data_IF_126741406326
#
_entry.id   IF_126741406326
#
_cell.length_a   1.000
_cell.length_b   1.000
_cell.length_c   1.000
_cell.angle_alpha   90.00
_cell.angle_beta   90.00
_cell.angle_gamma   90.00
#
_symmetry.space_group_name_H-M   'P 1'
#
loop_
_entity.id
_entity.type
_entity.pdbx_description
1 polymer ?
#
# COMPACT_ATOMS: atom_id res chain seq x y z
N UNK A 1 10.41 6.90 -2.66
CA UNK A 1 8.79 6.28 -1.35
C UNK A 1 7.62 5.97 -2.06
N UNK A 2 7.09 6.58 -3.30
CA UNK A 2 6.04 5.81 -3.42
C UNK A 2 5.88 4.48 -4.28
N UNK A 3 7.19 4.00 -4.64
CA UNK A 3 7.24 3.32 -5.81
C UNK A 3 6.79 2.04 -5.17
N UNK A 4 6.76 1.90 -3.61
CA UNK A 4 6.96 1.02 -2.52
C UNK A 4 5.41 0.57 -2.36
N UNK A 5 4.49 1.46 -2.57
CA UNK A 5 3.22 1.57 -2.05
C UNK A 5 2.40 1.08 -3.47
N UNK A 6 3.24 1.20 -4.89
CA UNK A 6 2.67 0.96 -6.25
C UNK A 6 2.61 -0.78 -6.36
N UNK A 7 3.57 -1.07 -5.31
CA UNK A 7 4.45 -2.41 -5.64
C UNK A 7 3.12 -3.46 -4.96
N UNK A 8 2.80 -3.22 -3.75
CA UNK A 8 2.40 -3.67 -2.86
C UNK A 8 0.83 -3.40 -3.04
N UNK A 9 0.40 -2.24 -3.46
CA UNK A 9 -0.90 -1.78 -4.26
C UNK A 9 -1.15 -3.28 -5.67
N UNK A 10 -0.49 -3.45 -6.21
CA UNK A 10 -0.28 -4.60 -7.33
C UNK A 10 -0.44 -5.79 -7.06
N UNK A 11 0.46 -6.05 -5.65
CA UNK A 11 0.46 -7.59 -4.88
C UNK A 11 -1.17 -8.02 -4.54
N UNK A 12 -1.65 -7.07 -3.28
CA UNK A 12 -2.43 -7.26 -2.56
C UNK A 12 -3.59 -7.15 -3.71
N UNK A 13 -3.74 -6.36 -4.40
CA UNK A 13 -5.09 -6.55 -5.35
C UNK A 13 -5.19 -7.85 -6.38
N UNK A 14 -4.02 -8.02 -6.86
CA UNK A 14 -3.80 -9.32 -7.68
C UNK A 14 -3.81 -10.78 -6.78
N UNK A 15 -3.85 -10.82 -5.45
CA UNK A 15 -3.41 -12.27 -5.35
C UNK A 15 -5.09 -12.84 -4.75
N UNK A 16 -5.67 -12.29 -4.54
CA UNK A 16 -7.12 -13.43 -4.12
C UNK A 16 -7.75 -13.62 -5.62
N UNK A 17 -8.27 -12.60 -6.37
CA UNK A 17 -8.23 -12.65 -8.02
C UNK A 17 -7.25 -14.13 -8.66
N UNK A 18 -6.24 -14.27 -8.24
CA UNK A 18 -4.96 -15.29 -8.72
C UNK A 18 -5.27 -16.57 -7.94
N UNK A 19 -5.38 -16.23 -6.92
CA UNK A 19 -6.01 -17.62 -6.01
C UNK A 19 -7.05 -18.36 -6.52
N UNK A 20 -7.94 -17.48 -6.95
CA UNK A 20 -9.16 -18.40 -7.28
C UNK A 20 -9.41 -18.77 -8.50
N UNK A 21 -8.28 -17.98 -9.69
CA UNK A 21 -8.09 -18.58 -10.80
C UNK A 21 -7.75 -20.01 -10.57
N UNK A 22 -6.58 -19.98 -9.85
CA UNK A 22 -6.04 -21.25 -9.25
C UNK A 22 -6.81 -22.50 -8.99
N UNK A 23 -7.71 -22.27 -7.97
CA UNK A 23 -8.56 -23.20 -7.77
C UNK A 23 -9.72 -23.64 -8.78
N UNK A 24 -9.43 -22.55 -9.99
CA UNK A 24 -10.78 -23.12 -10.93
C UNK A 24 -11.60 -22.15 -10.62
N UNK A 25 -12.28 -21.70 -9.81
CA UNK A 25 -13.29 -20.43 -9.65
C UNK A 25 -13.75 -19.35 -10.21
N UNK A 26 -13.60 -19.52 -11.54
CA UNK A 26 -13.56 -18.12 -12.92
C UNK A 26 -14.89 -17.44 -12.11
N UNK A 27 -15.82 -17.81 -11.62
CA UNK A 27 -17.41 -17.08 -11.60
C UNK A 27 -16.82 -16.32 -10.27
N UNK A 28 -16.18 -16.82 -9.07
CA UNK A 28 -16.20 -16.15 -8.09
C UNK A 28 -14.63 -15.30 -8.44
N UNK A 29 -13.80 -15.11 -9.41
CA UNK A 29 -12.54 -14.34 -9.85
C UNK A 29 -12.95 -13.50 -10.06
N UNK A 30 -13.87 -13.31 -11.24
CA UNK A 30 -14.63 -11.90 -12.44
C UNK A 30 -15.35 -11.68 -11.13
N UNK A 31 -16.26 -12.38 -10.75
CA UNK A 31 -17.00 -11.76 -9.08
C UNK A 31 -16.26 -10.84 -8.38
N UNK A 32 -15.11 -11.36 -8.13
CA UNK A 32 -14.48 -10.85 -6.96
C UNK A 32 -13.79 -9.37 -7.73
N UNK A 33 -12.60 -9.45 -9.20
CA UNK A 33 -12.41 -8.56 -9.76
C UNK A 33 -13.94 -7.52 -10.10
N UNK A 34 -14.90 -7.52 -10.78
CA UNK A 34 -16.16 -6.37 -10.94
C UNK A 34 -15.89 -5.70 -9.65
N UNK A 35 -16.26 -6.63 -8.10
CA UNK A 35 -16.60 -6.45 -6.95
C UNK A 35 -15.35 -5.03 -6.47
N UNK A 36 -14.08 -5.48 -7.04
CA UNK A 36 -12.96 -4.80 -6.41
C UNK A 36 -12.83 -3.43 -6.96
N UNK A 37 -12.97 -3.40 -8.39
CA UNK A 37 -12.60 -2.27 -9.67
C UNK A 37 -14.21 -1.49 -9.11
N UNK A 38 -15.26 -1.45 -8.36
CA UNK A 38 -16.52 -0.51 -8.17
C UNK A 38 -16.20 -0.13 -6.65
N UNK A 39 -15.76 -0.92 -6.58
CA UNK A 39 -15.47 -0.30 -4.93
C UNK A 39 -14.09 0.63 -4.21
N UNK A 40 -13.38 0.36 -5.23
CA UNK A 40 -12.12 0.97 -5.39
C UNK A 40 -12.05 2.22 -5.45
N UNK A 41 -12.84 2.52 -6.77
CA UNK A 41 -13.36 4.41 -6.54
C UNK A 41 -13.75 4.82 -5.49
N UNK A 42 -14.62 4.08 -4.89
CA UNK A 42 -15.21 4.98 -4.01
C UNK A 42 -13.86 5.23 -2.89
N UNK A 43 -13.07 3.86 -2.51
CA UNK A 43 -12.26 4.01 -1.13
C UNK A 43 -11.32 4.97 -1.43
N UNK A 44 -10.48 5.22 -2.96
CA UNK A 44 -9.30 6.21 -3.18
C UNK A 44 -9.78 7.43 -3.27
N UNK A 45 -11.35 7.63 -3.88
CA UNK A 45 -11.88 9.20 -4.29
C UNK A 45 -12.27 9.96 -2.95
N UNK A 46 -13.08 9.21 -2.24
CA UNK A 46 -14.34 9.56 -1.30
C UNK A 46 -13.05 10.40 -0.45
N UNK A 47 -12.16 9.51 0.45
CA UNK A 47 -10.77 10.44 1.53
C UNK A 47 -10.66 11.27 1.26
N UNK A 48 -9.90 11.38 -0.25
CA UNK A 48 -9.43 12.50 -1.43
C UNK A 48 -9.88 13.44 -1.29
N UNK A 49 -11.20 13.65 -1.29
CA UNK A 49 -12.25 14.81 -1.79
C UNK A 49 -12.41 15.34 -0.60
N UNK A 50 -13.23 14.69 0.49
CA UNK A 50 -12.72 14.87 1.77
C UNK A 50 -11.76 16.21 2.49
N UNK A 51 -10.64 15.33 2.39
CA UNK A 51 -9.12 15.98 2.25
C UNK A 51 -9.10 16.99 2.06
N UNK A 52 -9.14 17.26 0.93
CA UNK A 52 -9.01 18.66 0.07
C UNK A 52 -9.84 19.43 0.43
N UNK A 53 -11.04 19.23 0.84
CA UNK A 53 -12.03 20.16 1.32
C UNK A 53 -12.22 20.58 2.72
N UNK A 54 -11.51 19.74 3.84
CA UNK A 54 -10.60 20.46 4.88
C UNK A 54 -9.69 21.01 4.28
N UNK A 55 -8.73 21.29 3.81
CA UNK A 55 -7.84 22.08 3.31
C UNK A 55 -8.96 23.35 2.78
N UNK A 56 -9.37 23.11 2.54
CA UNK A 56 -10.69 24.73 1.71
C UNK A 56 -11.25 25.01 2.68
N UNK A 57 -11.75 24.59 3.93
CA UNK A 57 -12.01 24.90 5.07
C UNK A 57 -10.93 25.88 6.14
N UNK A 58 -9.91 25.06 6.13
CA UNK A 58 -8.31 25.72 6.58
C UNK A 58 -7.82 26.77 5.74
N UNK A 59 -7.96 26.78 4.80
CA UNK A 59 -7.69 28.25 3.78
C UNK A 59 -8.47 29.55 4.22
N UNK A 60 -9.97 28.81 4.12
CA UNK A 60 -10.61 29.88 4.66
C UNK A 60 -11.05 30.33 6.23
N UNK A 61 -10.07 29.73 6.96
CA UNK A 61 -10.04 29.92 8.44
C UNK A 61 -9.17 30.59 8.24
N UNK A 62 -8.13 30.79 7.41
CA UNK A 62 -6.67 31.62 7.58
C UNK A 62 -5.37 30.55 8.19
N UNK A 63 -5.46 29.63 8.02
CA UNK A 63 -4.32 28.27 8.64
C UNK A 63 -3.75 28.59 7.58
N UNK A 64 -3.54 29.01 6.66
CA UNK A 64 -2.46 29.13 5.22
C UNK A 64 -1.80 30.66 5.00
N UNK A 65 -2.41 31.38 5.61
CA UNK A 65 -1.89 32.72 5.58
C UNK A 65 -0.43 33.21 6.03
N UNK A 66 0.16 32.97 7.35
CA UNK A 66 1.30 33.09 7.46
C UNK A 66 2.38 32.00 6.70
N UNK A 67 1.77 30.88 6.38
CA UNK A 67 2.78 29.73 5.92
C UNK A 67 2.91 29.90 4.58
N UNK A 68 2.02 30.49 3.66
CA UNK A 68 1.90 30.97 2.37
C UNK A 68 3.02 32.16 2.09
N UNK A 69 3.21 32.90 3.41
CA UNK A 69 3.75 34.69 3.44
C UNK A 69 5.59 33.71 3.43
N UNK A 70 5.84 32.95 4.34
CA UNK A 70 7.21 31.93 5.05
C UNK A 70 7.75 31.40 3.30
N UNK A 71 6.87 30.68 2.34
CA UNK A 71 7.16 30.13 1.17
C UNK A 71 7.07 31.43 0.32
N UNK A 72 6.42 32.95 0.09
CA UNK A 72 7.08 33.30 -0.76
C UNK A 72 8.14 34.29 -0.84
N UNK A 73 8.41 34.41 0.61
CA UNK A 73 9.98 35.52 0.91
C UNK A 73 10.99 34.23 0.43
N UNK A 74 10.87 32.83 0.88
CA UNK A 74 11.66 32.25 0.40
C UNK A 74 13.05 31.93 1.04
N UNK A 75 13.16 32.82 1.88
CA UNK A 75 14.46 33.10 2.47
C UNK A 75 14.47 32.02 3.62
N UNK A 76 13.48 31.36 4.26
CA UNK A 76 13.86 30.57 5.70
C UNK A 76 13.50 29.55 5.26
N UNK A 77 12.51 28.67 4.32
CA UNK A 77 12.79 26.94 3.87
C UNK A 77 13.64 26.94 2.67
N UNK A 78 14.95 26.35 2.59
CA UNK A 78 15.53 26.19 1.36
C UNK A 78 15.07 24.86 0.58
N UNK A 79 15.17 24.50 -0.62
CA UNK A 79 14.41 23.44 -1.34
C UNK A 79 13.14 23.93 -2.20
N UNK A 80 12.74 22.51 -2.98
CA UNK A 80 11.43 22.43 -3.23
C UNK A 80 10.55 23.08 -2.76
N UNK A 81 10.04 24.30 -2.97
CA UNK A 81 8.57 24.89 -2.28
C UNK A 81 7.62 24.20 -3.46
N UNK A 82 6.68 23.36 -2.37
CA UNK A 82 5.21 23.00 -2.95
C UNK A 82 4.10 24.37 -2.86
N UNK A 83 3.48 23.61 -3.98
CA UNK A 83 2.38 24.50 -4.31
C UNK A 83 1.52 24.75 -3.48
N UNK A 84 1.01 26.03 -2.51
CA UNK A 84 -0.40 26.53 -1.43
C UNK A 84 -1.46 26.68 -2.14
N UNK A 85 -2.31 26.17 -1.87
CA UNK A 85 -4.07 26.40 -1.87
C UNK A 85 -3.78 28.44 -2.38
N UNK A 86 -4.43 28.78 -3.72
CA UNK A 86 -4.89 30.13 -4.02
C UNK A 86 -5.92 30.78 -2.79
N UNK A 87 -5.83 31.61 -2.46
CA UNK A 87 -6.68 32.43 -1.49
C UNK A 87 -7.53 33.53 -2.34
N UNK A 88 -9.36 33.36 -2.67
CA UNK A 88 -9.95 33.87 -3.43
C UNK A 88 -11.07 34.84 -2.31
N UNK A 89 -11.14 35.85 -2.71
CA UNK A 89 -12.02 37.04 -1.40
C UNK A 89 -13.37 36.44 -1.20
N UNK A 90 -14.17 35.95 -2.60
CA UNK A 90 -15.29 35.53 -2.42
C UNK A 90 -15.33 33.85 -2.97
N UNK A 91 -16.38 33.70 -1.15
CA UNK A 91 -17.02 31.70 -1.23
C UNK A 91 -16.73 31.33 -2.29
N UNK A 92 -17.82 31.79 -3.44
CA UNK A 92 -18.08 31.00 -4.28
C UNK A 92 -17.47 30.69 -5.68
N UNK A 93 -15.87 31.79 -5.47
CA UNK A 93 -14.72 31.25 -6.20
C UNK A 93 -13.80 30.52 -5.95
N UNK A 94 -13.82 30.30 -4.68
CA UNK A 94 -12.53 29.17 -3.61
C UNK A 94 -13.75 27.65 -3.61
N UNK A 95 -15.15 27.44 -3.99
CA UNK A 95 -15.75 26.73 -4.18
C UNK A 95 -16.08 26.22 -5.41
N UNK A 96 -15.76 27.12 -6.24
CA UNK A 96 -15.84 26.63 -7.53
C UNK A 96 -14.20 25.96 -8.10
N UNK A 97 -13.25 27.01 -8.08
CA UNK A 97 -11.54 26.50 -7.64
C UNK A 97 -11.49 24.54 -7.15
N UNK A 98 -12.10 24.50 -5.87
CA UNK A 98 -12.67 23.46 -5.19
C UNK A 98 -13.15 22.21 -6.14
N UNK A 99 -14.25 22.42 -6.65
CA UNK A 99 -14.78 22.28 -7.21
C UNK A 99 -14.48 21.46 -8.77
N UNK A 100 -13.18 22.31 -9.60
CA UNK A 100 -12.67 22.01 -10.82
C UNK A 100 -11.62 21.20 -10.58
N UNK A 101 -10.98 21.10 -8.86
CA UNK A 101 -9.77 20.85 -8.70
C UNK A 101 -10.34 19.23 -8.30
N UNK A 102 -11.52 19.02 -7.85
CA UNK A 102 -12.19 17.83 -7.67
C UNK A 102 -12.81 17.12 -9.27
N UNK A 103 -13.03 17.94 -10.31
CA UNK A 103 -13.20 17.29 -11.18
C UNK A 103 -12.03 16.86 -12.37
N UNK A 104 -11.04 17.27 -11.99
CA UNK A 104 -10.07 17.55 -12.34
C UNK A 104 -9.14 16.28 -12.13
N UNK A 105 -9.12 15.82 -10.57
CA UNK A 105 -8.41 14.63 -10.17
C UNK A 105 -9.18 13.31 -9.95
N UNK A 106 -10.75 13.76 -10.29
CA UNK A 106 -11.64 12.43 -11.20
C UNK A 106 -11.14 11.92 -12.77
N UNK A 107 -11.07 12.53 -13.34
CA UNK A 107 -10.64 12.44 -14.65
C UNK A 107 -9.63 11.54 -14.88
N UNK A 108 -10.04 10.24 -15.45
CA UNK A 108 -9.48 9.12 -15.46
C UNK A 108 -8.68 9.14 -16.56
N UNK A 109 -8.89 9.57 -17.52
CA UNK A 109 -8.35 9.61 -19.06
C UNK A 109 -6.87 10.54 -19.47
N UNK A 110 -6.92 11.44 -18.38
CA UNK A 110 -5.45 11.97 -18.55
C UNK A 110 -4.87 11.33 -18.17
N UNK A 111 -3.18 11.19 -18.70
CA UNK A 111 -2.27 10.17 -18.65
C UNK A 111 -0.92 10.68 -17.89
N UNK A 112 -1.42 11.95 -17.76
CA UNK A 112 0.14 13.08 -16.71
C UNK A 112 -0.45 13.53 -15.59
N UNK A 113 0.87 13.82 -14.99
CA UNK A 113 0.91 13.96 -13.38
C UNK A 113 -0.03 14.95 -13.61
N UNK A 114 -1.24 15.17 -12.68
CA UNK A 114 -1.48 16.61 -11.71
C UNK A 114 -1.47 16.66 -10.46
N UNK A 115 -0.59 17.62 -10.36
CA UNK A 115 -0.37 18.41 -8.91
C UNK A 115 -1.22 19.58 -8.62
N UNK A 116 -2.29 19.17 -7.97
CA UNK A 116 -3.11 20.40 -7.52
C UNK A 116 -2.62 21.38 -5.97
N UNK A 117 -3.38 22.64 -5.87
CA UNK A 117 -2.81 23.71 -5.07
C UNK A 117 -3.32 22.69 -3.80
N UNK A 118 -4.35 22.44 -3.38
CA UNK A 118 -5.00 22.14 -2.02
C UNK A 118 -4.34 20.64 -1.19
N UNK A 119 -3.72 20.28 -1.93
CA UNK A 119 -2.73 19.00 -1.47
C UNK A 119 -1.93 17.92 -2.96
N UNK A 120 -1.28 18.61 -2.91
CA UNK A 120 0.16 18.31 -4.47
C UNK A 120 -0.11 16.75 -4.32
N UNK A 121 0.41 16.11 -3.29
CA UNK A 121 0.70 14.47 -2.85
C UNK A 121 -0.42 13.75 -3.53
N UNK A 122 -1.93 14.37 -3.82
CA UNK A 122 -3.18 13.41 -4.33
C UNK A 122 -2.99 12.99 -5.56
N UNK A 123 -1.72 13.51 -6.46
CA UNK A 123 -1.26 13.25 -7.68
C UNK A 123 -1.12 11.38 -8.11
N UNK A 124 -1.19 10.90 -6.77
CA UNK A 124 -0.75 9.19 -6.81
C UNK A 124 -2.20 8.94 -7.33
N UNK A 125 -2.98 9.19 -6.43
CA UNK A 125 -4.44 9.06 -6.56
C UNK A 125 -5.13 8.19 -7.61
N UNK A 126 -5.19 9.50 -9.02
CA UNK A 126 -5.78 8.74 -9.96
C UNK A 126 -4.47 7.55 -10.96
N UNK A 127 -2.74 8.12 -10.59
CA UNK A 127 -2.42 6.93 -11.39
C UNK A 127 -2.42 5.30 -10.55
N UNK A 128 -2.96 5.33 -9.07
CA UNK A 128 -3.09 4.06 -8.82
C UNK A 128 -4.43 4.09 -9.28
N UNK A 129 -5.53 4.42 -9.27
CA UNK A 129 -6.48 3.78 -10.03
C UNK A 129 -6.67 3.27 -11.64
N UNK A 130 -5.82 4.36 -12.17
CA UNK A 130 -5.95 3.69 -13.77
C UNK A 130 -4.58 2.26 -13.56
N UNK A 131 -3.60 2.29 -13.04
CA UNK A 131 -2.69 1.50 -12.91
C UNK A 131 -3.50 0.04 -12.66
N UNK A 132 -4.59 0.19 -11.66
CA UNK A 132 -5.71 -1.09 -10.86
C UNK A 132 -6.02 -1.23 -11.69
N UNK A 133 -7.16 -0.91 -12.79
CA UNK A 133 -7.67 -1.50 -14.35
C UNK A 133 -6.71 -1.93 -14.77
N UNK A 134 -5.92 -1.12 -15.70
CA UNK A 134 -4.30 -2.15 -16.14
C UNK A 134 -4.80 -3.08 -15.69
N UNK A 135 -4.65 -3.43 -14.21
CA UNK A 135 -4.35 -4.60 -13.37
C UNK A 135 -5.11 -5.71 -13.72
N UNK A 136 -6.17 -5.27 -13.45
CA UNK A 136 -7.43 -6.08 -13.21
C UNK A 136 -8.04 -6.98 -15.08
N UNK A 137 -8.02 -5.40 -16.05
CA UNK A 137 -7.85 -5.92 -17.01
C UNK A 137 -6.72 -7.22 -17.63
N UNK A 138 -5.24 -6.96 -17.28
CA UNK A 138 -4.76 -7.78 -17.65
C UNK A 138 -4.94 -9.33 -16.97
N UNK A 139 -5.63 -9.32 -15.93
CA UNK A 139 -6.00 -10.34 -14.98
C UNK A 139 -6.85 -11.08 -15.49
N UNK A 140 -7.89 -10.54 -16.09
CA UNK A 140 -8.89 -11.06 -17.23
C UNK A 140 -8.58 -11.94 -18.07
N UNK A 141 -7.41 -11.24 -19.03
CA UNK A 141 -7.26 -11.44 -20.14
C UNK A 141 -6.11 -13.15 -20.04
N UNK A 142 -5.20 -12.78 -18.93
CA UNK A 142 -4.47 -13.65 -18.91
C UNK A 142 -5.21 -15.40 -17.66
N UNK A 143 -6.77 -15.00 -17.06
CA UNK A 143 -6.92 -15.82 -16.41
C UNK A 143 -7.16 -17.09 -16.83
N UNK A 144 -7.39 -17.59 -18.29
CA UNK A 144 -7.74 -18.76 -19.12
C UNK A 144 -6.75 -19.55 -19.29
N UNK A 145 -5.19 -19.06 -19.23
CA UNK A 145 -3.74 -18.90 -19.73
C UNK A 145 -3.23 -20.47 -18.74
N UNK A 146 -2.46 -21.37 -19.35
CA UNK A 146 -1.69 -21.85 -18.38
C UNK A 146 -0.40 -21.19 -17.97
N UNK A 147 -0.05 -21.40 -16.40
CA UNK A 147 0.46 -20.49 -15.19
C UNK A 147 1.94 -20.03 -16.00
N UNK A 148 2.69 -21.25 -16.49
CA UNK A 148 3.94 -20.41 -17.74
C UNK A 148 3.55 -19.43 -18.30
N UNK A 149 2.64 -19.44 -19.15
CA UNK A 149 2.25 -18.74 -20.71
C UNK A 149 2.04 -17.62 -19.85
N UNK A 150 0.71 -17.64 -18.87
CA UNK A 150 0.47 -16.47 -18.38
C UNK A 150 1.64 -15.53 -17.57
N UNK A 151 3.03 -16.24 -16.95
CA UNK A 151 4.03 -15.57 -16.14
C UNK A 151 5.11 -15.02 -17.38
N UNK A 152 5.04 -15.64 -18.86
CA UNK A 152 5.64 -15.01 -20.07
C UNK A 152 5.17 -14.23 -20.05
N UNK A 153 3.82 -14.05 -20.77
CA UNK A 153 2.81 -12.57 -21.59
C UNK A 153 3.09 -11.56 -20.43
N UNK A 154 3.08 -11.71 -19.04
CA UNK A 154 2.71 -10.68 -18.20
C UNK A 154 4.33 -10.31 -17.75
N UNK A 155 5.56 -11.05 -18.19
CA UNK A 155 6.57 -10.27 -18.45
C UNK A 155 7.21 -9.76 -19.44
N UNK A 156 6.36 -10.05 -20.33
CA UNK A 156 6.33 -9.39 -21.40
C UNK A 156 5.93 -8.13 -21.54
N UNK A 157 4.78 -8.19 -21.60
CA UNK A 157 4.04 -7.02 -20.92
C UNK A 157 4.55 -5.73 -19.58
N UNK A 158 5.37 -6.18 -19.12
CA UNK A 158 6.62 -5.11 -17.63
C UNK A 158 7.51 -4.74 -18.42
N UNK A 159 8.36 -5.80 -19.11
CA UNK A 159 9.55 -5.17 -20.32
C UNK A 159 8.85 -4.20 -21.61
N UNK A 160 7.87 -4.25 -22.22
CA UNK A 160 6.87 -3.38 -23.11
C UNK A 160 6.71 -1.98 -22.47
N UNK A 161 6.19 -2.52 -21.06
CA UNK A 161 5.56 -0.53 -20.09
C UNK A 161 7.01 -0.25 -19.49
N UNK A 162 8.40 -1.30 -19.62
CA UNK A 162 9.57 -0.28 -18.93
C UNK A 162 10.21 0.26 -20.34
N UNK A 163 9.99 -0.28 -21.63
CA UNK A 163 10.32 0.42 -23.25
C UNK A 163 9.67 1.92 -23.44
N UNK A 164 8.49 1.77 -23.09
CA UNK A 164 7.17 2.95 -22.62
C UNK A 164 7.76 4.23 -21.31
N UNK A 165 8.58 3.77 -20.77
CA UNK A 165 8.75 4.48 -19.10
C UNK A 165 7.39 4.60 -18.88
N UNK A 166 6.60 3.59 -18.41
CA UNK A 166 5.64 3.79 -17.82
C UNK A 166 5.48 2.56 -16.35
N UNK A 167 6.53 3.61 -15.59
CA UNK A 167 7.41 2.79 -14.30
C UNK A 167 5.46 2.04 -13.35
N UNK A 168 4.43 3.55 -13.27
CA UNK A 168 3.55 2.78 -12.71
C UNK A 168 3.09 1.70 -13.08
N UNK A 169 2.35 1.27 -14.08
CA UNK A 169 2.31 0.37 -14.30
C UNK A 169 3.28 -0.89 -14.22
N UNK A 170 4.30 -0.91 -14.57
CA UNK A 170 5.35 -1.43 -14.57
C UNK A 170 5.56 -2.27 -12.53
N UNK A 171 5.65 -1.36 -12.21
CA UNK A 171 5.45 -1.48 -10.12
C UNK A 171 3.80 -2.43 -9.89
N UNK A 172 2.98 -2.00 -10.71
CA UNK A 172 1.21 -3.09 -10.39
C UNK A 172 1.79 -4.58 -10.63
N UNK A 173 1.68 -4.82 -12.03
CA UNK A 173 2.68 -6.21 -13.30
C UNK A 173 3.50 -6.40 -12.20
N UNK A 174 4.22 -6.22 -11.68
CA UNK A 174 5.63 -6.71 -11.11
C UNK A 174 5.23 -7.36 -9.51
N UNK A 175 4.42 -6.37 -8.67
CA UNK A 175 3.68 -7.19 -7.52
C UNK A 175 2.06 -8.20 -8.11
N UNK A 176 1.64 -8.06 -9.26
CA UNK A 176 1.14 -9.25 -9.70
C UNK A 176 2.02 -10.49 -10.23
N UNK A 177 3.20 -10.50 -10.61
CA UNK A 177 4.23 -11.41 -10.73
C UNK A 177 4.24 -12.30 -9.25
N UNK A 178 4.77 -11.18 -8.80
CA UNK A 178 5.50 -11.56 -7.00
C UNK A 178 3.79 -12.35 -6.70
N UNK A 179 3.07 -11.60 -6.55
CA UNK A 179 1.60 -12.42 -6.02
C UNK A 179 1.96 -14.26 -6.47
N UNK A 180 1.65 -13.88 -7.65
CA UNK A 180 1.83 -15.26 -8.61
C UNK A 180 2.58 -16.37 -8.24
N UNK A 181 3.88 -15.95 -8.38
CA UNK A 181 5.11 -16.74 -7.74
C UNK A 181 5.33 -17.27 -6.01
N UNK A 182 4.52 -16.48 -5.34
CA UNK A 182 4.45 -16.45 -4.33
C UNK A 182 2.96 -17.52 -4.07
N UNK A 183 1.90 -17.55 -4.43
CA UNK A 183 1.32 -18.61 -4.70
C UNK A 183 1.84 -19.99 -5.04
N UNK A 184 2.43 -19.82 -6.22
CA UNK A 184 3.06 -21.33 -6.37
C UNK A 184 4.20 -21.93 -5.70
N UNK A 185 4.90 -21.11 -4.48
CA UNK A 185 5.26 -21.67 -3.35
C UNK A 185 4.99 -21.86 -2.43
N UNK A 186 3.49 -21.59 -2.02
CA UNK A 186 2.41 -22.02 -1.35
C UNK A 186 3.47 -21.14 0.22
N UNK A 187 3.47 -19.97 0.24
CA UNK A 187 4.68 -19.03 1.09
C UNK A 187 3.58 -18.84 2.08
N UNK A 188 2.09 -18.64 1.75
CA UNK A 188 0.97 -18.22 2.66
C UNK A 188 0.04 -19.51 2.87
N UNK A 189 0.17 -20.77 2.46
CA UNK A 189 -0.67 -21.43 3.03
C UNK A 189 -0.27 -22.34 4.29
N UNK A 190 -1.18 -22.64 4.80
CA UNK A 190 -0.96 -23.64 5.78
C UNK A 190 -0.73 -25.05 5.50
N UNK A 191 0.42 -25.18 6.38
CA UNK A 191 0.89 -26.57 6.23
C UNK A 191 0.04 -27.55 6.06
N UNK A 192 -0.79 -28.22 5.27
CA UNK A 192 -2.12 -29.02 5.87
C UNK A 192 -1.94 -30.02 7.15
N UNK A 193 -2.68 -30.24 7.47
CA UNK A 193 -2.15 -31.11 8.88
C UNK A 193 -1.93 -32.55 8.21
N UNK A 194 -1.16 -33.22 8.37
CA UNK A 194 -0.66 -34.60 7.56
C UNK A 194 -1.30 -35.48 8.89
N UNK A 195 -2.59 -36.55 7.55
CA UNK A 195 -2.64 -37.43 8.19
C UNK A 195 -1.99 -37.96 8.87
N UNK A 196 -2.27 -38.22 10.29
CA UNK A 196 -1.88 -39.10 11.34
C UNK A 196 -1.77 -40.75 10.94
N UNK A 197 -0.37 -41.40 10.68
CA UNK A 197 -0.56 -42.50 10.19
C UNK A 197 -1.41 -43.14 11.03
N UNK A 198 -2.52 -43.83 10.59
CA UNK A 198 -3.15 -44.80 11.09
C UNK A 198 -2.74 -45.71 12.28
N UNK A 199 -2.89 -45.19 13.46
CA UNK A 199 -2.36 -46.20 14.58
C UNK A 199 -3.12 -47.54 14.10
N UNK A 200 -2.27 -48.30 14.14
CA UNK A 200 -2.57 -50.14 13.52
C UNK A 200 -2.99 -50.16 15.19
N UNK A 201 -4.66 -51.10 15.31
CA UNK A 201 -5.17 -51.32 16.04
C UNK A 201 -4.58 -53.02 16.68
N UNK A 202 -3.45 -52.70 18.20
CA UNK A 202 -3.06 -53.75 18.14
C UNK A 202 -4.57 -54.62 19.36
N UNK A 203 -5.00 -55.78 18.97
CA UNK A 203 -5.60 -56.67 19.47
C UNK A 203 -5.27 -56.77 20.86
N UNK A 204 -6.05 -55.79 21.55
CA UNK A 204 -5.94 -56.83 23.41
C UNK A 204 -7.20 -57.34 23.37
N UNK A 205 -6.80 -59.10 23.79
CA UNK A 205 -7.39 -59.93 23.92
C UNK A 205 -8.22 -59.66 25.57
N UNK A 206 -9.42 -59.79 25.84
CA UNK A 206 -10.30 -60.05 26.80
C UNK A 206 -9.64 -59.65 28.34
N UNK A 207 -10.70 -58.52 28.99
CA UNK A 207 -11.20 -58.88 30.28
C UNK A 207 -12.29 -58.50 30.41
N UNK A 208 -12.82 -59.04 31.80
CA UNK A 208 -14.42 -59.62 31.58
C UNK A 208 -15.19 -58.26 32.39
N UNK A 209 -16.42 -57.75 31.78
CA UNK A 209 -17.43 -57.59 32.58
C UNK A 209 -18.22 -56.31 33.87
N UNK A 210 -18.46 -55.35 33.32
CA UNK A 210 -19.56 -55.68 34.25
C UNK A 210 -20.78 -54.40 33.03
N UNK A 211 -22.11 -54.65 32.70
CA UNK A 211 -23.14 -54.03 32.56
C UNK A 211 -23.84 -53.77 33.73
N UNK A 212 -24.85 -52.38 33.84
CA UNK A 212 -26.30 -51.96 33.74
C UNK A 212 -26.52 -50.68 33.73
N UNK A 213 -27.85 -50.42 33.51
CA UNK A 213 -28.62 -49.73 32.11
C UNK A 213 -29.32 -48.79 31.69
N UNK A 214 -29.71 -48.18 30.47
CA UNK A 214 -31.12 -47.70 30.03
C UNK A 214 -31.12 -46.21 30.47
N UNK A 215 -31.68 -45.36 29.96
CA UNK A 215 -32.60 -44.27 29.75
C UNK A 215 -32.38 -43.86 28.46
N UNK A 216 -33.18 -44.24 27.47
CA UNK A 216 -34.21 -43.76 26.63
C UNK A 216 -34.43 -41.65 26.69
N UNK A 217 -34.67 -40.59 25.79
CA UNK A 217 -34.84 -41.13 24.36
C UNK A 217 -34.66 -39.96 23.07
N UNK A 218 -34.85 -40.06 22.06
CA UNK A 218 -35.18 -38.95 20.92
C UNK A 218 -34.28 -37.69 20.64
N UNK A 219 -33.51 -38.25 19.41
CA UNK A 219 -33.80 -37.47 17.94
C UNK A 219 -34.43 -36.24 17.75
N UNK A 220 -33.47 -35.05 17.58
CA UNK A 220 -34.26 -34.29 16.65
C UNK A 220 -32.64 -33.71 16.17
N UNK A 221 -33.00 -33.51 14.66
CA UNK A 221 -31.79 -33.47 13.47
C UNK A 221 -31.88 -31.61 13.53
N UNK A 222 -31.34 -31.08 13.07
CA UNK A 222 -30.98 -29.23 12.85
C UNK A 222 -30.04 -28.62 12.18
N UNK A 223 -29.39 -29.14 11.31
CA UNK A 223 -29.01 -28.24 10.00
C UNK A 223 -28.15 -27.04 10.38
N UNK A 224 -27.00 -26.60 10.40
CA UNK A 224 -26.91 -25.90 9.76
C UNK A 224 -26.68 -24.38 9.44
N UNK A 225 -26.66 -23.36 10.22
CA UNK A 225 -26.62 -22.20 9.72
C UNK A 225 -25.40 -21.80 9.56
N UNK A 226 -24.12 -21.22 9.11
CA UNK A 226 -22.98 -21.19 9.65
C UNK A 226 -22.99 -19.20 9.32
N UNK A 227 -22.95 -19.04 10.60
CA UNK A 227 -22.77 -17.03 10.33
C UNK A 227 -21.20 -16.38 10.00
N UNK A 228 -21.63 -16.20 9.18
CA UNK A 228 -20.07 -15.18 8.91
C UNK A 228 -20.06 -14.46 9.24
N UNK A 229 -19.60 -14.03 10.56
CA UNK A 229 -18.97 -12.88 11.02
C UNK A 229 -17.73 -13.16 11.92
N UNK A 230 -16.90 -12.15 12.15
CA UNK A 230 -15.71 -12.15 12.93
C UNK A 230 -14.20 -12.96 12.12
N UNK A 231 -13.63 -12.04 11.19
CA UNK A 231 -12.18 -12.46 9.87
C UNK A 231 -11.52 -10.95 10.28
N UNK A 232 -11.46 -10.36 11.88
CA UNK A 232 -11.00 -9.48 11.90
C UNK A 232 -10.12 -9.17 13.38
N UNK A 233 -10.20 -10.80 14.25
CA UNK A 233 -9.15 -11.10 15.16
C UNK A 233 -8.63 -12.13 15.74
N UNK A 234 -8.03 -12.82 14.41
CA UNK A 234 -7.29 -14.40 14.57
C UNK A 234 -5.57 -13.55 14.89
N UNK A 235 -4.71 -13.91 16.00
CA UNK A 235 -3.16 -13.92 15.60
C UNK A 235 -2.94 -14.90 15.04
N UNK A 236 -1.82 -14.10 14.13
CA UNK A 236 -1.15 -14.90 13.70
C UNK A 236 -0.20 -16.32 14.08
N UNK A 237 -0.51 -17.20 13.71
CA UNK A 237 0.54 -18.29 14.60
C UNK A 237 2.13 -17.97 13.60
N UNK A 238 2.69 -18.11 14.43
CA UNK A 238 4.39 -18.51 13.86
C UNK A 238 4.63 -19.64 14.02
N UNK A 239 5.30 -20.06 12.70
CA UNK A 239 6.12 -21.16 12.20
C UNK A 239 6.86 -21.76 13.03
N UNK A 240 6.91 -23.54 13.63
CA UNK A 240 7.45 -23.75 14.31
C UNK A 240 8.47 -24.59 13.77
N UNK A 241 9.61 -24.73 12.66
CA UNK A 241 10.22 -25.34 12.28
C UNK A 241 11.03 -26.56 12.81
N UNK A 242 10.93 -27.70 12.45
CA UNK A 242 11.50 -29.06 13.28
C UNK A 242 13.14 -28.59 12.89
N UNK A 243 13.64 -29.53 13.49
CA UNK A 243 15.42 -29.20 14.27
C UNK A 243 16.45 -29.86 13.63
N UNK A 244 16.33 -30.33 11.91
CA UNK A 244 17.29 -30.30 11.22
C UNK A 244 17.58 -29.71 10.10
N UNK A 245 17.73 -28.25 10.08
CA UNK A 245 18.46 -27.34 8.99
C UNK A 245 18.64 -26.36 9.49
N UNK A 246 19.98 -26.44 10.96
CA UNK A 246 20.51 -24.97 10.69
C UNK A 246 21.19 -24.36 9.95
N UNK A 247 22.20 -25.42 9.20
CA UNK A 247 23.25 -24.62 8.11
C UNK A 247 22.87 -24.03 6.65
N UNK A 248 21.75 -24.73 6.58
CA UNK A 248 20.92 -24.06 5.20
C UNK A 248 20.44 -23.11 5.62
N UNK A 249 19.30 -22.43 6.43
CA UNK A 249 19.05 -21.58 7.03
C UNK A 249 20.02 -20.53 7.08
N UNK A 250 21.06 -20.28 7.53
CA UNK A 250 21.72 -19.35 7.75
C UNK A 250 22.36 -18.59 6.32
N UNK A 251 22.84 -19.48 5.18
CA UNK A 251 23.13 -18.82 3.94
C UNK A 251 21.92 -18.35 3.33
N UNK A 252 21.02 -19.06 3.39
CA UNK A 252 19.55 -18.12 3.27
C UNK A 252 19.35 -17.38 3.82
N UNK A 253 18.85 -16.82 5.07
CA UNK A 253 19.05 -15.32 5.53
C UNK A 253 20.08 -14.94 5.49
N UNK A 254 21.65 -15.21 4.97
CA UNK A 254 22.17 -13.64 4.67
C UNK A 254 22.14 -13.33 3.45
N UNK A 255 21.86 -14.45 2.38
CA UNK A 255 21.09 -13.84 1.20
C UNK A 255 20.09 -13.05 1.05
N UNK A 256 18.79 -13.20 1.58
CA UNK A 256 17.54 -12.30 1.66
C UNK A 256 18.29 -11.05 2.40
N UNK A 257 18.64 -10.79 3.61
CA UNK A 257 19.26 -9.95 4.11
C UNK A 257 20.17 -9.11 3.32
N UNK A 258 21.15 -9.63 2.21
CA UNK A 258 21.85 -9.08 1.64
C UNK A 258 21.24 -8.18 0.57
N UNK A 259 19.80 -8.88 0.15
CA UNK A 259 19.13 -8.66 -1.57
C UNK A 259 18.03 -7.51 -0.79
N UNK A 260 17.71 -7.50 0.32
CA UNK A 260 17.13 -6.30 0.82
C UNK A 260 17.93 -5.44 1.11
N UNK A 261 19.21 -5.10 1.53
CA UNK A 261 20.20 -3.95 1.65
C UNK A 261 20.55 -3.91 0.23
N UNK A 262 21.01 -4.09 -0.60
CA UNK A 262 20.68 -3.75 -1.97
C UNK A 262 19.48 -3.16 -2.63
N UNK A 263 18.33 -3.78 -2.55
CA UNK A 263 17.14 -2.77 -2.45
C UNK A 263 16.71 -1.58 -1.80
N UNK A 264 17.62 -1.38 -0.75
CA UNK A 264 17.21 0.39 0.08
C UNK A 264 18.31 0.65 -0.43
N UNK A 265 19.37 0.63 -1.12
CA UNK A 265 20.33 1.26 -1.96
C UNK A 265 20.31 1.53 -3.06
N UNK A 266 19.72 0.89 -3.93
CA UNK A 266 19.18 0.92 -5.05
C UNK A 266 17.74 2.13 -4.97
N UNK A 267 16.77 1.71 -4.41
CA UNK A 267 15.53 2.52 -3.68
C UNK A 267 16.11 3.89 -3.47
N UNK A 268 17.04 4.32 -2.70
CA UNK A 268 17.72 5.36 -1.97
C UNK A 268 18.59 6.71 -3.07
N UNK A 269 18.01 6.17 -4.39
CA UNK A 269 19.07 7.37 -5.54
C UNK A 269 17.95 8.19 -5.42
N UNK A 270 18.70 9.54 -5.54
CA UNK A 270 17.99 10.91 -5.21
C UNK A 270 17.09 11.19 -6.56
N UNK A 271 16.20 12.21 -6.16
CA UNK A 271 15.72 12.32 -7.04
C UNK A 271 16.38 13.59 -8.25
N UNK A 272 16.95 14.99 -7.05
CA UNK A 272 17.76 15.67 -7.81
C UNK A 272 19.12 15.75 -7.99
N UNK A 273 19.41 16.07 -9.39
CA UNK A 273 20.68 15.90 -9.12
C UNK A 273 21.71 14.13 -9.44
N UNK A 274 21.10 13.18 -10.16
CA UNK A 274 21.54 12.46 -10.06
C UNK A 274 23.09 11.88 -10.51
N UNK A 275 23.49 13.20 -10.95
CA UNK A 275 25.00 13.40 -12.14
C UNK A 275 26.34 13.49 -10.93
N UNK A 276 25.53 14.18 -9.78
CA UNK A 276 26.70 14.93 -8.73
C UNK A 276 27.02 13.76 -7.56
N UNK A 277 25.76 12.24 -7.89
CA UNK A 277 26.31 11.06 -7.01
C UNK A 277 27.24 10.18 -7.97
N UNK A 278 28.38 9.73 -7.50
CA UNK A 278 29.16 8.66 -8.72
C UNK A 278 28.63 7.90 -9.18
N UNK A 279 28.14 6.93 -7.93
CA UNK A 279 27.53 5.76 -7.68
C UNK A 279 25.83 5.59 -8.57
N UNK A 280 25.19 6.37 -8.14
CA UNK A 280 24.04 6.66 -8.59
C UNK A 280 24.06 6.97 -10.31
N UNK A 281 24.99 7.51 -11.32
CA UNK A 281 25.66 8.27 -12.13
C UNK A 281 25.44 6.94 -12.87
N UNK A 282 26.65 5.97 -12.85
CA UNK A 282 26.71 5.35 -13.46
C UNK A 282 25.84 4.56 -13.64
N UNK A 283 25.09 3.36 -12.07
CA UNK A 283 24.43 2.53 -12.06
C UNK A 283 22.67 3.57 -13.55
N UNK A 284 22.18 4.75 -12.90
CA UNK A 284 21.41 5.06 -13.80
C UNK A 284 21.47 5.25 -15.40
N UNK A 285 22.97 5.08 -15.67
CA UNK A 285 23.64 5.13 -17.27
C UNK A 285 23.74 3.58 -17.60
N UNK A 286 23.88 3.03 -16.79
CA UNK A 286 24.16 1.49 -17.32
C UNK A 286 22.34 0.95 -17.69
N UNK A 287 21.00 0.87 -16.73
CA UNK A 287 20.30 0.26 -16.09
C UNK A 287 19.34 1.59 -16.80
N UNK A 288 18.99 2.49 -16.62
CA UNK A 288 18.12 3.29 -17.10
C UNK A 288 17.87 3.63 -18.39
N UNK A 289 16.81 2.90 -18.98
CA UNK A 289 15.95 3.13 -20.75
C UNK A 289 16.07 4.44 -20.98
N UNK A 290 16.60 4.77 -22.03
CA UNK A 290 16.51 6.38 -22.22
C UNK A 290 15.29 6.66 -22.59
N UNK A 291 14.50 5.97 -22.73
CA UNK A 291 12.85 6.49 -22.53
C UNK A 291 12.01 6.61 -21.37
N UNK A 292 12.52 6.87 -20.20
CA UNK A 292 12.41 7.17 -19.14
C UNK A 292 12.11 8.80 -19.15
N UNK A 293 11.14 9.43 -18.74
CA UNK A 293 11.05 11.00 -18.73
C UNK A 293 11.41 11.24 -17.60
N UNK A 294 11.72 10.54 -16.05
CA UNK A 294 12.78 10.90 -14.94
C UNK A 294 13.14 9.37 -14.64
N UNK A 295 14.86 9.38 -14.84
CA UNK A 295 15.69 8.89 -14.47
C UNK A 295 15.94 8.10 -13.07
N UNK A 296 15.59 8.89 -12.46
CA UNK A 296 15.13 7.96 -11.37
C UNK A 296 14.29 7.86 -10.45
N UNK A 297 13.45 7.27 -11.38
CA UNK A 297 11.39 6.55 -10.81
C UNK A 297 12.54 5.14 -11.68
N UNK A 298 13.26 4.76 -12.25
CA UNK A 298 13.35 3.56 -12.41
C UNK A 298 14.22 2.28 -11.42
N UNK A 299 15.55 2.96 -11.33
CA UNK A 299 16.13 2.93 -10.06
C UNK A 299 15.14 2.88 -8.72
N UNK A 300 14.22 3.61 -8.15
CA UNK A 300 13.46 3.48 -6.94
C UNK A 300 12.36 2.68 -7.41
N UNK A 301 11.74 2.39 -8.56
CA UNK A 301 10.82 1.46 -8.99
C UNK A 301 11.96 -0.07 -9.04
N UNK A 302 12.90 -0.28 -9.67
CA UNK A 302 13.68 -1.50 -9.16
C UNK A 302 13.96 -1.87 -7.70
N UNK A 303 14.66 -0.55 -7.22
CA UNK A 303 14.77 -0.99 -5.37
C UNK A 303 13.50 -1.73 -5.06
N UNK A 304 12.09 -0.89 -5.01
CA UNK A 304 10.94 -1.00 -4.83
C UNK A 304 10.51 -2.88 -4.97
N UNK A 305 10.39 -3.30 -6.15
CA UNK A 305 10.55 -4.61 -6.26
C UNK A 305 11.60 -5.74 -5.63
N UNK A 306 13.02 -5.45 -5.38
CA UNK A 306 13.50 -5.93 -4.79
C UNK A 306 12.99 -5.81 -3.04
N UNK A 307 13.51 -5.07 -2.69
CA UNK A 307 12.37 -5.08 -1.55
C UNK A 307 11.38 -5.62 -1.07
N UNK A 308 10.56 -5.64 -2.09
CA UNK A 308 9.24 -6.07 -1.36
C UNK A 308 9.33 -7.76 -1.78
N UNK A 309 10.15 -8.31 -2.84
CA UNK A 309 10.73 -9.37 -3.12
C UNK A 309 11.20 -10.44 -1.86
N UNK A 310 12.56 -9.13 -1.47
CA UNK A 310 12.74 -9.60 -0.04
C UNK A 310 12.66 -10.29 1.29
N UNK A 311 11.23 -9.03 1.34
CA UNK A 311 10.63 -9.07 2.37
C UNK A 311 9.37 -10.74 2.68
N UNK A 312 8.78 -10.74 1.25
CA UNK A 312 8.12 -12.12 1.37
C UNK A 312 8.56 -12.91 1.37
N UNK A 313 10.07 -13.41 1.15
CA UNK A 313 10.67 -14.53 1.50
C UNK A 313 11.58 -14.88 2.89
N UNK A 314 11.58 -13.37 3.73
CA UNK A 314 11.97 -13.28 4.87
C UNK A 314 11.60 -13.37 6.00
N UNK A 315 11.36 -14.24 6.81
CA UNK A 315 10.23 -14.21 7.88
C UNK A 315 11.36 -13.20 8.99
N UNK A 316 12.25 -12.68 9.03
CA UNK A 316 13.34 -12.03 10.14
C UNK A 316 12.61 -10.71 9.74
N UNK A 317 12.82 -10.49 8.35
CA UNK A 317 12.57 -8.92 7.99
C UNK A 317 10.95 -8.87 7.99
N UNK A 318 9.77 -9.86 7.78
CA UNK A 318 9.06 -9.51 8.02
C UNK A 318 8.37 -9.06 9.84
N UNK A 319 9.31 -9.54 10.63
CA UNK A 319 8.93 -9.19 12.11
C UNK A 319 8.98 -8.05 12.63
N UNK A 320 9.80 -7.07 11.54
CA UNK A 320 9.89 -5.93 11.45
C UNK A 320 8.19 -5.11 11.58
N UNK A 321 7.93 -5.64 10.33
CA UNK A 321 6.75 -5.13 10.22
C UNK A 321 4.86 -5.64 10.27
N UNK A 322 5.96 -6.65 11.29
CA UNK A 322 4.38 -7.50 11.99
C UNK A 322 3.91 -7.05 12.99
N UNK A 323 4.96 -6.24 13.59
CA UNK A 323 4.57 -5.91 15.12
C UNK A 323 3.33 -5.12 15.80
N UNK A 324 2.91 -4.67 16.73
CA UNK A 324 1.05 -3.64 16.79
C UNK A 324 1.77 -2.38 16.15
N UNK A 325 2.64 -1.70 16.48
CA UNK A 325 3.00 -0.13 15.95
C UNK A 325 3.48 -0.73 14.54
N UNK A 326 4.14 -1.23 14.10
CA UNK A 326 3.67 -1.08 12.49
C UNK A 326 2.29 -1.95 11.89
N UNK A 327 1.95 -2.57 12.58
CA UNK A 327 0.26 -2.64 11.98
C UNK A 327 -0.59 -1.38 12.09
N UNK A 328 -0.70 -0.91 13.67
CA UNK A 328 -1.28 0.45 13.84
C UNK A 328 -0.97 1.64 12.89
N UNK A 329 0.30 1.78 12.30
CA UNK A 329 0.71 2.82 11.50
C UNK A 329 0.11 2.75 10.26
N UNK A 330 0.20 1.35 9.74
CA UNK A 330 -0.31 0.37 8.57
C UNK A 330 -1.73 0.72 8.09
N UNK A 331 -2.98 0.99 9.46
CA UNK A 331 -4.25 1.14 9.71
C UNK A 331 -4.34 2.60 8.81
N UNK A 332 -3.53 3.29 9.78
CA UNK A 332 -3.54 4.92 9.38
C UNK A 332 -3.15 5.51 8.50
N UNK A 333 -2.62 4.81 8.00
CA UNK A 333 -1.06 4.98 6.40
C UNK A 333 -2.10 5.69 5.74
N UNK A 334 -3.35 5.68 4.77
CA UNK A 334 -3.91 6.24 4.06
C UNK A 334 -4.48 7.14 4.42
N UNK A 335 -5.26 7.37 5.33
CA UNK A 335 -4.92 8.91 6.22
C UNK A 335 -4.31 9.94 6.30
N UNK A 336 -2.81 9.42 6.83
CA UNK A 336 -1.79 10.02 7.03
C UNK A 336 -1.40 10.18 5.91
N UNK A 337 -0.97 9.98 4.89
CA UNK A 337 -1.31 9.87 3.36
C UNK A 337 -1.85 11.31 2.85
N UNK A 338 -2.91 11.48 2.78
CA UNK A 338 -3.91 12.36 2.94
C UNK A 338 -3.67 13.79 4.37
N UNK A 339 -3.24 13.32 5.08
CA UNK A 339 -3.48 15.24 5.66
C UNK A 339 -2.06 15.69 6.08
N UNK A 340 -0.78 14.52 5.96
CA UNK A 340 0.36 15.01 6.25
C UNK A 340 1.17 16.23 5.56
N UNK A 341 0.95 15.80 4.39
CA UNK A 341 1.06 17.42 3.20
C UNK A 341 0.25 18.59 3.64
N UNK A 342 -0.61 18.57 3.77
CA UNK A 342 -1.46 19.96 4.69
C UNK A 342 -0.96 20.36 5.67
N UNK A 343 -1.06 18.95 6.56
CA UNK A 343 -0.17 19.70 7.99
C UNK A 343 1.15 20.17 7.62
N UNK A 344 2.02 20.01 7.06
CA UNK A 344 3.10 20.62 6.49
C UNK A 344 3.07 21.98 6.11
N UNK A 345 2.18 21.65 5.12
CA UNK A 345 1.95 23.51 4.42
C UNK A 345 1.47 24.44 5.02
N UNK A 346 0.67 23.85 6.38
CA UNK A 346 0.08 24.84 6.69
C UNK A 346 1.00 25.04 8.47
N UNK A 347 1.10 23.56 9.23
CA UNK A 347 1.79 24.19 11.05
C UNK A 347 2.98 24.24 10.35
N UNK A 348 4.10 23.52 9.60
CA UNK A 348 5.25 23.26 9.00
C UNK A 348 5.97 24.51 9.23
N UNK A 349 5.83 24.90 7.79
CA UNK A 349 5.95 26.42 6.71
C UNK A 349 5.54 27.78 7.88
N UNK A 350 4.86 27.05 8.83
CA UNK A 350 4.59 28.48 10.05
C UNK A 350 5.49 28.19 11.38
N UNK A 351 6.12 26.99 11.77
CA UNK A 351 6.41 26.54 12.47
C UNK A 351 8.57 27.15 12.49
N UNK A 352 8.96 26.82 10.89
CA UNK A 352 10.08 26.96 10.72
C UNK A 352 10.91 28.00 11.46
N UNK A 353 10.14 29.06 10.74
CA UNK A 353 11.16 30.45 10.72
C UNK A 353 11.41 30.87 12.90
N UNK A 354 10.13 30.81 13.51
CA UNK A 354 10.30 30.75 14.94
C UNK A 354 11.20 29.98 15.64
N UNK A 355 11.42 28.67 14.75
CA UNK A 355 12.91 27.49 15.23
C UNK A 355 13.54 28.08 15.07
N UNK A 356 14.41 28.61 13.98
CA UNK A 356 15.22 28.85 13.72
C UNK A 356 15.83 30.07 14.23
N UNK A 357 14.68 31.11 14.10
CA UNK A 357 15.04 32.22 14.99
C UNK A 357 15.74 32.03 17.26
N UNK A 358 15.00 30.90 17.30
CA UNK A 358 15.90 30.30 18.51
C UNK A 358 17.28 29.65 18.57
N UNK A 359 16.66 28.25 17.34
CA UNK A 359 18.32 28.00 17.38
C UNK A 359 19.24 28.12 16.08
N UNK A 360 18.98 28.91 15.76
CA UNK A 360 20.02 29.91 14.61
C UNK A 360 20.28 28.83 13.32
N UNK A 361 20.21 29.17 12.52
CA UNK A 361 20.60 28.75 11.07
C UNK A 361 22.41 28.97 10.41
N UNK A 362 22.78 29.17 11.00
CA UNK A 362 24.32 29.71 10.32
C UNK A 362 25.00 27.88 10.00
N UNK A 363 24.89 27.33 10.63
CA UNK A 363 25.65 25.96 11.00
C UNK A 363 24.88 25.34 10.42
N UNK A 364 25.43 24.17 10.01
CA UNK A 364 24.88 22.98 9.38
C UNK A 364 23.97 21.98 10.28
N UNK A 365 24.76 22.14 11.21
CA UNK A 365 24.41 21.23 12.91
C UNK A 365 23.14 22.10 13.58
N UNK A 366 23.25 23.29 13.75
CA UNK A 366 21.98 24.28 14.26
C UNK A 366 20.49 24.10 13.20
N UNK A 367 20.70 24.24 12.17
CA UNK A 367 19.89 23.86 10.87
C UNK A 367 19.40 23.08 10.69
N UNK A 368 19.84 21.64 10.72
CA UNK A 368 19.63 20.24 10.62
C UNK A 368 18.91 20.24 12.32
N UNK A 369 19.45 20.67 13.44
CA UNK A 369 18.27 20.45 15.14
C UNK A 369 17.54 21.10 15.05
N UNK A 370 17.02 22.41 14.06
CA UNK A 370 15.84 23.26 14.10
C UNK A 370 14.88 21.97 13.49
N UNK A 371 15.22 21.44 12.19
CA UNK A 371 14.43 20.69 11.18
C UNK A 371 14.05 19.23 12.03
N UNK A 372 14.75 18.98 13.64
CA UNK A 372 14.78 17.92 14.28
C UNK A 372 13.12 17.96 15.03
N UNK A 373 13.58 19.49 15.20
CA UNK A 373 12.16 19.96 16.89
C UNK A 373 11.32 19.49 15.67
N UNK A 374 11.40 20.35 14.46
CA UNK A 374 10.05 20.91 13.82
C UNK A 374 9.24 19.50 12.97
N UNK A 375 10.60 18.00 12.74
CA UNK A 375 9.84 17.05 12.76
C UNK A 375 9.26 16.32 14.11
N UNK A 376 9.93 16.61 15.22
CA UNK A 376 9.35 16.36 16.46
C UNK A 376 7.90 16.84 16.86
N UNK A 377 7.46 17.91 16.01
CA UNK A 377 6.59 18.63 16.52
C UNK A 377 5.31 18.26 15.66
N UNK A 378 6.02 18.25 14.20
CA UNK A 378 4.63 17.57 12.83
C UNK A 378 4.41 16.45 12.78
N UNK A 379 5.33 15.56 13.53
CA UNK A 379 5.25 14.25 13.01
C UNK A 379 4.07 13.81 14.35
N UNK A 380 4.06 14.07 15.39
CA UNK A 380 2.79 13.36 16.05
C UNK A 380 1.50 14.12 16.03
N UNK A 381 1.65 15.23 15.92
CA UNK A 381 0.26 16.42 15.36
C UNK A 381 -0.19 15.77 13.91
N UNK A 382 0.92 15.25 12.76
CA UNK A 382 0.12 14.43 11.45
C UNK A 382 -0.30 12.77 11.94
N UNK A 383 0.24 12.22 13.17
CA UNK A 383 -0.35 11.05 13.69
C UNK A 383 -1.58 11.06 14.23
N UNK A 384 -1.78 12.22 15.11
CA UNK A 384 -3.04 12.38 15.76
C UNK A 384 -4.37 12.87 14.67
N UNK A 385 -3.66 13.81 13.87
CA UNK A 385 -4.69 14.43 13.01
C UNK A 385 -5.07 12.77 11.54
N UNK A 386 -4.10 11.73 11.36
CA UNK A 386 -4.47 10.83 10.82
C UNK A 386 -4.83 9.78 11.39
N UNK A 387 -5.27 9.47 12.58
CA UNK A 387 -6.06 8.83 13.18
C UNK A 387 -7.38 9.33 13.35
N UNK A 388 -7.76 10.30 13.78
CA UNK A 388 -9.05 11.39 13.90
C UNK A 388 -9.16 11.28 11.88
N UNK A 389 -8.43 11.55 11.28
CA UNK A 389 -9.41 11.27 10.24
C UNK A 389 -9.84 9.97 9.32
N UNK A 390 -9.07 8.97 9.90
CA UNK A 390 -9.52 7.63 9.86
C UNK A 390 -10.15 7.23 10.21
N UNK A 391 -10.84 7.31 11.51
CA UNK A 391 -12.27 6.99 12.16
C UNK A 391 -12.95 7.82 11.60
N UNK A 392 -12.96 9.43 11.79
CA UNK A 392 -14.16 10.17 10.92
C UNK A 392 -14.64 9.65 9.38
N UNK A 393 -13.78 9.55 8.27
CA UNK A 393 -13.71 9.55 6.81
C UNK A 393 -13.30 8.54 6.52
N UNK A 394 -12.01 7.83 6.55
CA UNK A 394 -11.57 6.07 5.94
C UNK A 394 -12.56 5.39 6.33
N UNK A 395 -12.49 4.70 7.50
CA UNK A 395 -12.68 3.36 7.90
C UNK A 395 -14.85 3.79 7.72
N UNK A 396 -15.07 4.89 7.70
CA UNK A 396 -16.77 4.91 7.36
C UNK A 396 -16.94 4.91 5.77
N UNK A 397 -16.00 5.17 5.04
CA UNK A 397 -15.77 4.71 3.75
C UNK A 397 -15.26 3.59 3.16
N UNK A 398 -14.82 2.60 4.05
CA UNK A 398 -15.26 1.82 3.54
C UNK A 398 -16.25 0.87 4.01
N UNK A 399 -16.82 0.97 4.93
CA UNK A 399 -18.17 0.78 5.44
C UNK A 399 -19.33 0.90 4.04
N UNK A 400 -19.06 2.35 3.76
CA UNK A 400 -19.97 2.88 2.92
C UNK A 400 -19.88 2.11 1.48
N UNK A 401 -18.81 2.08 1.10
CA UNK A 401 -18.37 1.73 -0.17
C UNK A 401 -18.61 -0.11 -0.35
N UNK A 402 -18.98 -0.90 0.74
CA UNK A 402 -19.54 -2.17 0.61
C UNK A 402 -21.11 -2.17 1.00
N UNK A 403 -21.83 -0.97 1.79
CA UNK A 403 -22.78 -1.02 1.52
C UNK A 403 -23.70 -0.86 0.08
N UNK A 404 -22.79 0.59 -0.67
CA UNK A 404 -23.73 0.55 -1.95
C UNK A 404 -23.40 -0.46 -2.51
N UNK A 405 -21.76 -1.21 -2.66
CA UNK A 405 -21.89 -2.29 -3.54
C UNK A 405 -23.33 -2.98 -3.20
N UNK A 406 -23.46 -3.47 -1.74
CA UNK A 406 -24.83 -4.69 -1.54
C UNK A 406 -25.94 -3.95 -2.39
N UNK A 407 -26.02 -2.64 -2.45
CA UNK A 407 -27.28 -2.07 -2.82
C UNK A 407 -27.37 -2.00 -4.54
N UNK A 408 -25.81 -1.87 -5.22
CA UNK A 408 -26.20 -1.77 -6.59
C UNK A 408 -25.52 -3.28 -7.85
N UNK A 409 -24.75 -4.38 -6.89
CA UNK A 409 -24.76 -5.52 -7.30
C UNK A 409 -25.73 -6.14 -7.10
N UNK A 410 -26.24 -7.50 -8.12
CA UNK A 410 -26.97 -8.08 -7.82
C UNK A 410 -26.43 -9.04 -6.97
N UNK A 411 -27.05 -9.13 -5.96
CA UNK A 411 -27.13 -10.30 -4.93
C UNK A 411 -27.07 -11.88 -5.19
N UNK A 412 -26.48 -12.02 -5.98
CA UNK A 412 -26.43 -13.89 -6.81
C UNK A 412 -25.78 -14.20 -7.83
N UNK A 413 -24.71 -14.72 -7.55
CA UNK A 413 -24.12 -16.27 -8.52
C UNK A 413 -23.37 -16.79 -8.00
#
# INVERSE_FOLDING_TARGET
MVTIFFVISGYVLSYKPLRLIRTHSWEKAFHTLASSTFRRVLRLYIPSIAGIFCVLIAVRLGFYHYATWVRDEGHTILGTNEQHPPYFKSFVEQFKDWYLTVAHLLDPWNWNTYYNFYNPHLWTIPVEFRCSLSLFLTIVCVSRFRTWIRLTLVSCLIYYCIRWGRWDVVLFLSGMLMAEVDLIHGIWEDPRPTPLPSSRSIPLLHLHKHEYPRGNDNVIDHTRSSNTHDIENTPYPTPTMGNSSHHRQGSHRLLWLSVFTVGLFIGSSPNNSPQSTPFYRTLASILTPSTYPEGHRFLQSLGAVIIICSINRSPDLQKVFTNALAQYLGRISYAFYIVHGPILHSLGYSLMPNIWALTGKETNAQYCFGFAIGWLICLPVSIWVADMFWRGVDAPTVRFSRWVEKCFLVAGL
#
